data_IF_856419698977
#
_entry.id   IF_856419698977
#
_cell.length_a   1.000
_cell.length_b   1.000
_cell.length_c   1.000
_cell.angle_alpha   90.00
_cell.angle_beta   90.00
_cell.angle_gamma   90.00
#
_symmetry.space_group_name_H-M   'P 1'
#
loop_
_entity.id
_entity.type
_entity.pdbx_description
1 polymer ?
#
# COMPACT_ATOMS: atom_id res chain seq x y z
N UNK A 1 11.96 0.84 1.33
CA UNK A 1 12.17 1.53 2.81
C UNK A 1 13.65 1.67 2.70
N UNK A 2 14.30 2.21 3.83
CA UNK A 2 15.69 2.50 4.35
C UNK A 2 16.04 1.22 4.37
N UNK A 3 17.42 0.88 3.70
CA UNK A 3 17.86 -0.83 4.45
C UNK A 3 18.52 -0.73 5.82
N UNK A 4 18.39 0.49 6.56
CA UNK A 4 19.53 0.41 7.80
C UNK A 4 17.92 -0.32 8.64
N UNK A 5 16.62 0.44 8.06
CA UNK A 5 15.53 0.38 9.47
C UNK A 5 14.82 -1.03 8.66
N UNK A 6 15.11 -2.19 7.56
CA UNK A 6 14.45 -2.92 6.96
C UNK A 6 13.94 -4.07 7.46
N UNK A 7 14.68 -5.05 8.77
CA UNK A 7 14.49 -5.73 9.72
C UNK A 7 13.99 -5.39 10.44
N UNK A 8 14.33 -3.97 11.31
CA UNK A 8 13.08 -3.66 12.29
C UNK A 8 11.99 -3.49 11.73
N UNK A 9 11.71 -2.72 10.74
CA UNK A 9 9.96 -2.68 10.33
C UNK A 9 9.70 -3.88 10.11
N UNK A 10 10.20 -4.88 9.47
CA UNK A 10 9.47 -6.14 9.03
C UNK A 10 9.23 -7.16 10.54
N UNK A 11 9.76 -6.88 11.86
CA UNK A 11 9.61 -7.42 12.80
C UNK A 11 8.74 -6.88 13.27
N UNK A 12 8.78 -5.54 13.55
CA UNK A 12 7.17 -4.25 13.56
C UNK A 12 5.99 -5.05 13.01
N UNK A 13 5.94 -4.83 11.96
CA UNK A 13 5.10 -5.43 11.12
C UNK A 13 4.35 -6.89 11.46
N UNK A 14 5.39 -8.10 11.82
CA UNK A 14 5.10 -9.02 12.17
C UNK A 14 4.51 -8.99 13.45
N UNK A 15 4.78 -8.13 14.65
CA UNK A 15 4.40 -8.29 15.74
C UNK A 15 2.76 -7.32 15.48
N UNK A 16 2.58 -6.21 14.60
CA UNK A 16 1.36 -5.64 14.77
C UNK A 16 0.18 -6.65 14.07
N UNK A 17 0.80 -7.16 13.34
CA UNK A 17 -0.12 -8.67 13.01
C UNK A 17 -0.68 -9.23 13.93
N UNK A 18 0.39 -10.03 14.64
CA UNK A 18 -0.33 -11.17 15.64
C UNK A 18 -0.91 -10.04 16.62
N UNK A 19 -0.56 -9.15 16.56
CA UNK A 19 -1.33 -8.13 17.69
C UNK A 19 -3.13 -8.00 17.51
N UNK A 20 -2.87 -7.33 15.75
CA UNK A 20 -4.40 -7.35 15.57
C UNK A 20 -5.48 -8.36 15.62
N UNK A 21 -5.06 -9.28 14.51
CA UNK A 21 -5.22 -10.16 13.95
C UNK A 21 -5.17 -11.65 14.56
N UNK A 22 -4.33 -11.95 16.12
CA UNK A 22 -4.03 -13.01 16.84
C UNK A 22 -3.04 -14.18 15.80
N UNK A 23 -2.87 -14.64 16.21
CA UNK A 23 -1.94 -15.72 15.98
C UNK A 23 -2.36 -16.84 14.84
N UNK A 24 -3.99 -16.85 14.42
CA UNK A 24 -4.35 -17.28 13.69
C UNK A 24 -5.22 -16.48 12.48
N UNK A 25 -4.91 -15.36 12.06
CA UNK A 25 -5.49 -14.76 11.50
C UNK A 25 -6.85 -15.26 10.89
N UNK A 26 -6.76 -16.45 9.92
CA UNK A 26 -7.65 -16.70 9.06
C UNK A 26 -9.08 -17.55 10.17
N UNK A 27 -8.83 -17.34 11.31
CA UNK A 27 -9.38 -17.96 12.49
C UNK A 27 -10.62 -16.55 13.31
N UNK A 28 -9.57 -15.30 12.71
CA UNK A 28 -10.51 -14.14 13.43
C UNK A 28 -11.98 -13.63 12.42
N UNK A 29 -12.39 -13.35 13.47
CA UNK A 29 -13.97 -13.33 12.88
C UNK A 29 -13.95 -11.99 12.12
N UNK A 30 -13.03 -10.99 12.49
CA UNK A 30 -13.07 -9.55 12.41
C UNK A 30 -12.06 -9.00 11.15
N UNK A 31 -11.52 -10.34 10.18
CA UNK A 31 -10.86 -10.52 9.12
C UNK A 31 -11.44 -10.91 8.16
N UNK A 32 -11.03 -9.63 6.93
CA UNK A 32 -12.13 -9.79 5.34
C UNK A 32 -11.62 -10.66 4.85
N UNK A 33 -12.46 -10.83 3.33
CA UNK A 33 -11.79 -11.65 2.96
C UNK A 33 -12.12 -11.11 1.52
N UNK A 34 -11.33 -11.87 0.63
CA UNK A 34 -11.22 -11.34 -0.92
C UNK A 34 -12.64 -11.35 -1.31
N UNK A 35 -12.73 -10.45 -2.38
CA UNK A 35 -14.56 -10.38 -3.03
C UNK A 35 -15.00 -11.34 -3.60
N UNK A 36 -13.51 -12.29 -4.32
CA UNK A 36 -14.28 -13.40 -5.49
C UNK A 36 -13.15 -14.56 -5.56
N UNK A 37 -13.19 -15.59 -5.79
CA UNK A 37 -12.54 -16.47 -6.06
C UNK A 37 -11.45 -16.22 -7.30
N UNK A 38 -11.58 -15.45 -8.10
CA UNK A 38 -10.68 -14.82 -9.62
C UNK A 38 -9.78 -13.77 -8.64
N UNK A 39 -10.31 -13.02 -7.55
CA UNK A 39 -9.22 -12.18 -6.95
C UNK A 39 -8.47 -12.87 -6.48
N UNK A 40 -8.99 -13.36 -5.42
CA UNK A 40 -8.23 -14.84 -4.70
C UNK A 40 -6.86 -15.40 -5.24
N UNK A 41 -7.61 -16.08 -6.14
CA UNK A 41 -6.43 -16.77 -7.13
C UNK A 41 -5.47 -16.05 -7.79
N UNK A 42 -5.62 -15.05 -8.00
CA UNK A 42 -4.85 -13.82 -8.90
C UNK A 42 -3.28 -13.38 -7.53
N UNK A 43 -4.24 -12.91 -6.68
CA UNK A 43 -3.58 -12.32 -5.62
C UNK A 43 -2.72 -13.81 -4.45
N UNK A 44 -3.09 -14.75 -4.69
CA UNK A 44 -2.27 -16.22 -4.65
C UNK A 44 -1.13 -16.10 -5.05
N UNK A 45 -1.52 -16.21 -6.42
CA UNK A 45 -0.04 -16.23 -7.59
C UNK A 45 0.65 -14.92 -7.53
N UNK A 46 0.56 -13.71 -6.87
CA UNK A 46 1.68 -13.19 -6.61
C UNK A 46 2.46 -13.28 -5.39
N UNK A 47 2.09 -14.40 -4.07
CA UNK A 47 2.70 -14.59 -3.04
C UNK A 47 3.72 -15.63 -3.57
N UNK A 48 5.10 -15.09 -3.63
CA UNK A 48 6.58 -15.89 -3.73
C UNK A 48 6.92 -16.60 -2.02
N UNK A 49 6.57 -17.81 -1.87
CA UNK A 49 7.00 -18.43 -0.91
C UNK A 49 8.58 -18.48 -0.41
N UNK A 50 9.51 -18.36 -1.47
CA UNK A 50 10.52 -18.19 -0.89
C UNK A 50 10.71 -16.21 -0.78
N UNK A 51 9.93 -15.67 -0.34
CA UNK A 51 10.44 -14.58 -0.54
C UNK A 51 9.28 -14.17 0.74
N UNK A 52 8.34 -15.00 1.62
CA UNK A 52 7.36 -14.95 2.46
C UNK A 52 7.95 -14.74 3.43
N UNK A 53 7.84 -13.92 4.63
CA UNK A 53 8.90 -13.80 5.60
C UNK A 53 7.66 -14.05 7.10
N UNK A 54 6.19 -13.31 6.69
CA UNK A 54 5.16 -13.60 7.20
C UNK A 54 3.99 -13.74 6.63
N UNK A 55 2.84 -14.65 7.14
CA UNK A 55 1.75 -15.09 6.48
C UNK A 55 2.08 -16.34 5.23
N UNK A 56 1.21 -15.68 4.19
CA UNK A 56 1.05 -16.91 3.01
C UNK A 56 0.51 -17.96 2.88
N UNK A 57 -0.53 -18.28 4.16
CA UNK A 57 -1.95 -19.63 3.99
C UNK A 57 -2.63 -18.50 3.90
N UNK A 58 -3.35 -19.54 3.30
CA UNK A 58 -4.52 -18.91 2.44
C UNK A 58 -6.15 -20.44 2.63
N UNK A 59 -7.25 -19.69 2.92
CA UNK A 59 -8.67 -20.33 2.61
C UNK A 59 -9.58 -20.56 1.18
N UNK A 60 -9.36 -20.95 0.62
CA UNK A 60 -10.23 -21.17 -0.68
C UNK A 60 -11.74 -21.29 0.11
N UNK A 61 -12.16 -21.90 1.22
CA UNK A 61 -13.47 -21.97 1.17
C UNK A 61 -14.10 -20.49 1.97
N UNK A 62 -13.11 -19.87 2.99
CA UNK A 62 -13.75 -18.53 2.88
C UNK A 62 -13.23 -17.88 2.34
N UNK A 63 -11.89 -17.68 1.29
CA UNK A 63 -11.70 -16.41 0.64
C UNK A 63 -10.61 -15.78 1.46
N UNK A 64 -10.26 -16.17 2.09
CA UNK A 64 -9.26 -15.22 3.01
C UNK A 64 -7.81 -15.52 2.59
N UNK A 65 -6.75 -14.90 2.36
CA UNK A 65 -5.59 -14.61 2.68
C UNK A 65 -4.56 -14.13 3.66
N UNK A 66 -3.83 -14.45 4.51
CA UNK A 66 -3.33 -13.92 6.10
C UNK A 66 -2.48 -13.15 5.27
N UNK A 67 -2.22 -11.88 6.11
CA UNK A 67 -1.50 -10.78 6.12
C UNK A 67 -0.39 -11.16 5.83
N UNK A 68 0.42 -10.73 4.49
CA UNK A 68 1.66 -11.40 4.01
C UNK A 68 2.61 -10.34 3.84
N UNK A 69 3.98 -10.48 4.08
CA UNK A 69 4.76 -9.79 4.10
C UNK A 69 5.93 -10.56 3.19
N UNK A 70 6.23 -9.86 2.00
CA UNK A 70 7.39 -10.36 1.06
C UNK A 70 8.46 -9.32 1.18
N UNK A 71 9.60 -10.30 1.71
CA UNK A 71 10.87 -9.22 1.69
C UNK A 71 11.62 -9.94 0.10
N UNK A 72 13.08 -8.97 0.34
CA UNK A 72 13.62 -9.44 -1.16
C UNK A 72 12.95 -9.16 -2.24
N UNK A 73 12.13 -8.42 -2.48
CA UNK A 73 10.95 -8.21 -3.23
C UNK A 73 11.84 -6.93 -4.54
N UNK A 74 12.12 -7.41 -5.71
CA UNK A 74 12.77 -6.33 -6.35
C UNK A 74 11.03 -5.81 -7.39
N UNK A 75 11.22 -5.16 -8.55
CA UNK A 75 10.73 -4.24 -9.16
C UNK A 75 10.11 -5.50 -10.18
N UNK A 76 10.99 -5.99 -10.71
CA UNK A 76 10.44 -6.93 -11.65
C UNK A 76 9.35 -8.31 -11.09
N UNK A 77 9.45 -8.24 -9.76
CA UNK A 77 8.40 -9.45 -9.37
C UNK A 77 7.17 -9.14 -9.93
N UNK A 78 6.54 -10.66 -10.29
CA UNK A 78 5.05 -10.11 -10.72
C UNK A 78 3.86 -9.48 -9.37
N UNK A 79 4.50 -9.27 -8.35
CA UNK A 79 3.77 -8.58 -6.94
C UNK A 79 3.71 -7.29 -7.13
N UNK A 80 5.26 -6.65 -8.10
CA UNK A 80 4.96 -5.01 -8.62
C UNK A 80 4.61 -4.76 -9.45
N UNK A 81 3.98 -5.72 -10.52
CA UNK A 81 3.96 -5.55 -12.10
C UNK A 81 2.39 -5.23 -12.05
N UNK A 82 1.54 -4.89 -11.28
CA UNK A 82 0.04 -4.72 -11.09
C UNK A 82 -0.34 -4.25 -9.90
N UNK A 83 -1.74 -3.62 -9.29
CA UNK A 83 -2.29 -3.18 -8.13
C UNK A 83 -2.43 -4.11 -7.38
N UNK A 84 -1.97 -4.51 -6.41
CA UNK A 84 -2.21 -6.18 -5.53
C UNK A 84 -4.11 -6.38 -5.27
N UNK A 85 -4.44 -5.12 -4.38
CA UNK A 85 -5.97 -5.34 -3.91
C UNK A 85 -5.80 -6.26 -3.34
N UNK A 86 -5.14 -6.10 -2.06
CA UNK A 86 -5.17 -8.03 -1.20
C UNK A 86 -4.09 -7.62 -0.06
N UNK A 87 -3.93 -8.22 0.84
CA UNK A 87 -3.37 -8.32 2.45
C UNK A 87 -1.85 -8.58 1.64
N UNK A 88 -1.24 -8.25 0.57
CA UNK A 88 0.43 -8.70 0.58
C UNK A 88 1.29 -7.44 0.47
N UNK A 89 1.72 -6.87 1.17
CA UNK A 89 2.52 -6.29 1.68
C UNK A 89 3.97 -6.48 1.10
N UNK A 90 4.69 -6.12 0.05
CA UNK A 90 6.48 -5.91 -0.45
C UNK A 90 7.53 -4.96 -0.27
N UNK A 91 8.11 -5.40 0.03
CA UNK A 91 8.70 -4.52 1.18
C UNK A 91 10.71 -4.70 0.18
N UNK A 92 10.44 -3.55 -0.18
CA UNK A 92 11.93 -3.00 -1.03
C UNK A 92 12.63 -1.96 -0.63
N UNK A 93 14.24 -2.28 -0.72
CA UNK A 93 15.36 -1.10 -0.14
C UNK A 93 15.15 -0.37 -1.27
N UNK A 94 15.88 0.91 -1.39
CA UNK A 94 16.82 1.48 -1.94
C UNK A 94 18.28 2.08 -1.36
N UNK A 95 18.69 2.30 -2.38
CA UNK A 95 20.06 3.04 -2.13
C UNK A 95 20.32 4.35 -1.85
N UNK A 96 19.46 5.07 -2.22
CA UNK A 96 19.19 6.75 -1.85
C UNK A 96 17.92 7.33 -1.93
N UNK A 97 17.12 8.38 -1.29
CA UNK A 97 16.20 8.60 -1.38
C UNK A 97 16.04 9.45 -2.50
N UNK A 98 16.53 9.82 -3.46
CA UNK A 98 17.15 10.18 -4.92
C UNK A 98 16.43 8.97 -5.81
N UNK A 99 17.16 8.36 -5.51
CA UNK A 99 16.76 6.77 -6.70
C UNK A 99 15.11 6.29 -6.21
N UNK A 100 14.91 6.25 -5.09
CA UNK A 100 13.58 5.97 -4.82
C UNK A 100 12.58 6.87 -5.50
N UNK A 101 13.19 7.89 -5.49
CA UNK A 101 11.74 9.22 -5.91
C UNK A 101 12.04 9.14 -7.64
N UNK A 102 13.24 8.30 -7.99
CA UNK A 102 13.17 8.59 -9.43
C UNK A 102 13.03 7.21 -9.98
N UNK A 103 13.15 5.67 -8.99
CA UNK A 103 12.01 4.75 -9.28
C UNK A 103 10.66 5.09 -9.49
N UNK A 104 10.11 5.85 -7.97
CA UNK A 104 8.65 5.97 -8.31
C UNK A 104 7.96 6.69 -9.10
N UNK A 105 8.73 7.99 -9.84
CA UNK A 105 8.33 8.73 -10.82
C UNK A 105 8.44 7.96 -12.48
N UNK A 106 9.01 6.23 -12.36
CA UNK A 106 9.04 6.42 -13.60
C UNK A 106 8.43 5.08 -13.62
N UNK A 107 7.18 4.63 -12.72
CA UNK A 107 6.08 3.88 -12.92
C UNK A 107 4.69 5.28 -12.89
N UNK A 108 3.77 4.37 -13.30
CA UNK A 108 2.22 5.03 -12.97
C UNK A 108 1.52 5.62 -11.46
N UNK A 109 1.18 6.88 -11.65
CA UNK A 109 0.89 7.60 -10.35
C UNK A 109 0.14 7.13 -9.48
N UNK A 110 0.34 6.84 -8.89
CA UNK A 110 -0.20 6.31 -7.79
C UNK A 110 -1.70 7.03 -6.81
N UNK A 111 -2.39 6.41 -6.40
CA UNK A 111 -3.98 7.04 -5.70
C UNK A 111 -3.24 7.92 -4.38
N UNK A 112 -2.16 6.71 -3.68
CA UNK A 112 -2.11 7.73 -2.31
C UNK A 112 -0.45 7.34 -2.18
N UNK A 113 0.40 8.00 -1.42
CA UNK A 113 1.55 8.40 -1.41
C UNK A 113 1.45 8.03 0.38
N UNK A 114 2.41 7.32 1.15
CA UNK A 114 2.26 7.83 2.72
C UNK A 114 3.69 7.54 3.25
N UNK A 115 4.53 8.42 3.69
CA UNK A 115 6.00 8.84 3.82
C UNK A 115 5.89 9.02 5.55
N UNK A 116 6.87 8.08 5.94
CA UNK A 116 7.66 7.55 7.44
C UNK A 116 8.81 8.26 7.58
N UNK A 117 8.63 9.21 8.31
CA UNK A 117 10.11 9.94 8.38
C UNK A 117 10.10 10.96 9.54
N UNK A 118 11.33 11.04 10.65
CA UNK A 118 11.57 12.14 11.34
C UNK A 118 12.60 13.46 10.44
N UNK A 119 12.33 13.22 9.21
CA UNK A 119 13.50 14.33 8.67
C UNK A 119 12.25 15.14 7.91
N UNK A 120 12.24 16.39 8.07
CA UNK A 120 11.41 16.92 7.48
C UNK A 120 11.23 17.15 5.93
N UNK A 121 13.08 17.31 5.84
CA UNK A 121 13.23 18.11 4.47
C UNK A 121 13.71 16.53 3.73
N UNK A 122 13.65 15.20 4.37
CA UNK A 122 12.94 14.44 3.53
C UNK A 122 11.35 14.00 2.95
N UNK A 123 10.63 14.32 3.63
CA UNK A 123 9.38 14.39 3.52
C UNK A 123 8.92 15.70 2.73
N UNK A 124 9.77 16.78 2.71
CA UNK A 124 9.09 17.69 1.38
C UNK A 124 10.19 17.28 0.08
N UNK A 125 10.97 16.62 -0.03
CA UNK A 125 12.12 16.50 -0.64
C UNK A 125 10.78 15.35 -1.54
N UNK A 126 9.80 14.35 -1.02
CA UNK A 126 9.19 13.44 -1.57
C UNK A 126 7.77 13.89 -2.22
N UNK A 127 7.51 15.10 -1.36
CA UNK A 127 5.96 15.63 -1.44
C UNK A 127 6.24 16.42 -2.55
N UNK A 128 7.58 16.95 -2.83
CA UNK A 128 7.49 18.07 -4.06
C UNK A 128 8.18 17.57 -5.11
N UNK A 129 8.63 16.29 -5.40
CA UNK A 129 9.07 15.18 -6.28
C UNK A 129 8.47 14.21 -6.69
N UNK A 130 7.50 13.20 -6.42
CA UNK A 130 6.52 12.71 -6.65
C UNK A 130 5.26 13.14 -7.04
N UNK A 131 4.71 12.66 -7.99
CA UNK A 131 3.50 12.61 -8.42
C UNK A 131 2.46 11.57 -7.93
N UNK A 132 1.27 12.33 -6.78
CA UNK A 132 0.55 11.00 -6.47
C UNK A 132 -1.10 11.88 -5.83
N UNK A 133 -1.94 11.14 -5.83
CA UNK A 133 -3.16 11.87 -5.96
C UNK A 133 -3.55 12.41 -4.46
N UNK A 134 -3.07 11.93 -3.82
CA UNK A 134 -3.67 12.00 -1.99
C UNK A 134 -2.21 11.35 -1.35
N UNK A 135 -1.82 12.31 0.02
CA UNK A 135 -1.20 11.12 1.14
C UNK A 135 -1.06 11.95 2.44
N UNK A 136 -0.13 10.92 3.62
CA UNK A 136 -0.14 11.59 4.57
C UNK A 136 1.32 11.19 4.78
N UNK A 137 1.96 12.27 5.77
CA UNK A 137 3.09 12.17 6.66
C UNK A 137 3.15 11.68 7.73
N UNK A 138 3.85 10.54 8.17
CA UNK A 138 3.65 9.73 9.49
C UNK A 138 2.01 8.94 10.05
N UNK A 139 1.42 9.37 8.87
CA UNK A 139 -0.30 8.40 9.19
C UNK A 139 -0.52 8.16 7.60
N UNK A 140 -1.74 7.05 7.62
CA UNK A 140 -1.98 6.69 6.50
C UNK A 140 -4.05 6.59 6.57
N UNK A 141 -4.35 6.57 5.25
CA UNK A 141 -5.72 6.88 5.43
C UNK A 141 -6.69 8.25 5.35
N UNK A 142 -5.58 8.90 6.68
CA UNK A 142 -6.46 9.92 7.23
C UNK A 142 -6.46 11.42 6.10
N UNK A 143 -6.29 11.06 5.19
CA UNK A 143 -6.63 12.36 4.07
C UNK A 143 -7.69 11.97 3.43
N UNK A 144 -8.71 10.91 3.02
CA UNK A 144 -9.87 10.24 3.06
C UNK A 144 -10.94 10.88 3.56
N UNK A 145 -10.81 11.06 5.09
CA UNK A 145 -11.88 11.54 5.91
C UNK A 145 -11.74 13.15 5.85
N UNK A 146 -11.08 13.45 5.36
CA UNK A 146 -11.47 14.92 5.64
C UNK A 146 -12.09 15.61 4.47
N UNK A 147 -13.55 16.66 5.00
CA UNK A 147 -13.90 17.17 4.05
C UNK A 147 -13.03 18.72 3.00
N UNK A 148 -11.75 18.75 3.79
CA UNK A 148 -10.68 20.34 3.68
C UNK A 148 -10.30 19.62 2.33
N UNK A 149 -10.09 18.75 1.77
CA UNK A 149 -9.17 18.01 0.27
C UNK A 149 -9.98 17.50 -0.19
N UNK A 150 -9.60 17.61 -1.63
CA UNK A 150 -10.24 16.42 -2.50
C UNK A 150 -9.79 15.23 -2.44
N UNK A 151 -10.18 14.14 -2.59
CA UNK A 151 -9.63 12.97 -3.09
C UNK A 151 -10.24 12.57 -4.58
N UNK A 152 -8.99 11.87 -4.93
CA UNK A 152 -8.77 11.63 -6.27
C UNK A 152 -7.51 11.33 -6.76
N UNK A 153 -6.93 10.26 -8.16
CA UNK A 153 -6.12 10.28 -8.85
C UNK A 153 -5.42 10.99 -9.66
N UNK A 154 -4.39 10.90 -10.18
CA UNK A 154 -4.88 11.14 -12.10
C UNK A 154 -3.70 10.33 -12.71
N UNK A 155 -3.82 10.87 -13.65
CA UNK A 155 -3.33 9.94 -15.10
C UNK A 155 -3.65 8.29 -14.95
N UNK A 156 -3.08 6.95 -14.51
CA UNK A 156 -3.71 5.96 -14.52
C UNK A 156 -4.06 5.52 -13.04
N UNK A 157 -4.17 6.65 -12.35
CA UNK A 157 -5.08 6.48 -10.69
C UNK A 157 -5.98 6.51 -10.72
N UNK A 158 -6.60 7.26 -11.70
CA UNK A 158 -7.63 8.29 -11.86
C UNK A 158 -8.51 9.64 -12.27
N UNK A 159 -9.34 10.50 -12.40
CA UNK A 159 -9.55 11.43 -13.18
C UNK A 159 -10.78 12.07 -12.35
N UNK A 160 -10.77 13.27 -12.13
CA UNK A 160 -11.57 14.01 -11.21
C UNK A 160 -10.91 14.20 -9.57
N UNK A 161 -11.85 14.64 -8.89
CA UNK A 161 -11.43 14.85 -7.36
C UNK A 161 -13.00 15.02 -6.64
N UNK A 162 -13.53 14.14 -5.94
CA UNK A 162 -14.71 14.65 -4.86
C UNK A 162 -14.51 14.26 -3.59
N UNK A 163 -15.25 14.68 -2.58
CA UNK A 163 -15.43 15.18 -1.55
C UNK A 163 -15.30 16.83 -1.05
N UNK A 164 -15.84 17.03 -0.25
CA UNK A 164 -16.28 18.39 0.67
C UNK A 164 -16.93 19.19 -0.82
N UNK A 165 -16.24 20.56 -1.09
CA UNK A 165 -16.17 21.43 -2.28
C UNK A 165 -16.13 20.60 -3.71
N UNK A 166 -14.87 20.13 -3.62
CA UNK A 166 -14.93 19.11 -4.50
C UNK A 166 -15.83 18.32 -5.45
N UNK A 167 -16.24 17.23 -4.38
CA UNK A 167 -17.80 16.69 -4.74
C UNK A 167 -18.76 17.76 -4.92
N UNK A 168 -19.14 18.91 -4.49
CA UNK A 168 -20.66 19.69 -4.58
C UNK A 168 -20.00 20.09 -6.60
N UNK A 169 -18.32 20.38 -6.49
CA UNK A 169 -18.13 21.26 -8.45
C UNK A 169 -18.84 19.67 -9.30
N UNK A 170 -18.27 18.40 -8.77
CA UNK A 170 -18.77 17.39 -9.33
C UNK A 170 -19.60 17.06 -10.35
N UNK A 171 -20.65 17.16 -9.27
CA UNK A 171 -21.83 16.85 -9.15
C UNK A 171 -23.04 17.93 -9.62
N UNK A 172 -22.28 19.12 -9.68
CA UNK A 172 -23.02 20.44 -9.97
C UNK A 172 -22.80 21.19 -11.81
N UNK A 173 -23.71 21.31 -12.36
CA UNK A 173 -23.92 22.14 -13.30
C UNK A 173 -23.34 23.69 -13.37
N UNK A 174 -22.50 24.43 -13.75
CA UNK A 174 -22.16 26.13 -13.53
C UNK A 174 -21.02 26.66 -14.71
#
# INVERSE_FOLDING_TARGET
>A
CDPEIKDALVAELRRQISRQYGKEPLKNKDYGKIINEKHFDRICGLIDPSKTVCGGNTDLGSLQIEPTILDNVTFEDPVMQQEIFGPVLPVLTYDSLGSAVSKINSLAHPLALYIFTSDEKAAREVTSRCGFGGGCINDVLIHLATSNLGFGGFGESGMGSYHGIDGFRTFSHY
#
